data_IF_452188912755
#
_entry.id   IF_452188912755
#
_cell.length_a   1.000
_cell.length_b   1.000
_cell.length_c   1.000
_cell.angle_alpha   90.00
_cell.angle_beta   90.00
_cell.angle_gamma   90.00
#
_symmetry.space_group_name_H-M   'P 1'
#
loop_
_entity.id
_entity.type
_entity.pdbx_description
1 polymer ?
#
# COMPACT_ATOMS: atom_id res chain seq x y z
N UNK A 1 17.57 6.62 -19.11
CA UNK A 1 17.54 6.04 -17.44
C UNK A 1 16.29 6.58 -16.98
N UNK A 2 15.85 7.58 -17.83
CA UNK A 2 14.38 7.71 -17.61
C UNK A 2 13.56 6.59 -17.17
N UNK A 3 13.18 5.54 -18.44
CA UNK A 3 12.79 4.27 -18.50
C UNK A 3 12.69 3.46 -17.39
N UNK A 4 14.34 3.18 -17.32
CA UNK A 4 14.35 2.03 -16.04
C UNK A 4 14.34 2.63 -14.65
N UNK A 5 14.43 3.91 -14.50
CA UNK A 5 13.75 4.76 -13.43
C UNK A 5 12.06 4.32 -13.23
N UNK A 6 11.22 4.75 -13.95
CA UNK A 6 10.65 5.00 -14.19
C UNK A 6 9.76 3.13 -13.86
N UNK A 7 9.99 2.60 -14.42
CA UNK A 7 9.49 1.08 -14.32
C UNK A 7 9.94 0.43 -12.96
N UNK A 8 11.30 0.84 -12.65
CA UNK A 8 12.04 0.32 -11.85
C UNK A 8 12.31 0.62 -10.81
N UNK A 9 13.11 1.77 -10.45
CA UNK A 9 13.71 2.54 -9.50
C UNK A 9 12.24 3.04 -8.53
N UNK A 10 11.74 3.95 -9.26
CA UNK A 10 10.24 4.16 -8.95
C UNK A 10 9.72 3.63 -7.76
N UNK A 11 8.88 2.60 -8.77
CA UNK A 11 7.98 1.45 -8.00
C UNK A 11 8.45 0.70 -6.66
N UNK A 12 9.89 0.55 -6.57
CA UNK A 12 10.84 -0.40 -5.74
C UNK A 12 10.53 0.88 -4.74
N UNK A 13 11.05 2.65 -5.04
CA UNK A 13 11.01 3.26 -4.01
C UNK A 13 9.77 3.77 -3.18
N UNK A 14 8.52 3.43 -4.25
CA UNK A 14 7.13 4.03 -3.38
C UNK A 14 6.65 2.82 -2.68
N UNK A 15 7.21 1.54 -3.25
CA UNK A 15 6.10 0.38 -2.29
C UNK A 15 7.14 0.38 -1.29
N UNK A 16 8.43 0.35 -1.26
CA UNK A 16 9.04 0.07 0.26
C UNK A 16 8.41 1.75 1.04
N UNK A 17 8.44 2.61 0.33
CA UNK A 17 8.00 3.98 1.45
C UNK A 17 6.66 3.89 2.19
N UNK A 18 6.00 3.97 0.98
CA UNK A 18 4.35 3.53 1.01
C UNK A 18 3.81 2.38 2.31
N UNK A 19 4.58 0.91 1.72
CA UNK A 19 4.15 -0.22 2.03
C UNK A 19 4.76 -0.41 3.49
N UNK A 20 5.95 -0.59 3.03
CA UNK A 20 6.94 -0.82 4.25
C UNK A 20 7.08 -0.14 5.29
N UNK A 21 7.00 1.57 5.33
CA UNK A 21 7.07 2.59 5.96
C UNK A 21 6.02 3.13 6.57
N UNK A 22 5.45 4.01 5.48
CA UNK A 22 3.88 4.55 6.19
C UNK A 22 2.87 3.54 6.38
N UNK A 23 2.30 2.78 5.34
CA UNK A 23 1.69 1.74 5.94
C UNK A 23 1.81 1.14 7.14
N UNK A 24 3.03 0.73 7.44
CA UNK A 24 3.49 -0.42 9.00
C UNK A 24 3.16 0.82 10.21
N UNK A 25 3.49 2.16 9.94
CA UNK A 25 3.26 2.94 10.94
C UNK A 25 1.60 3.21 11.49
N UNK A 26 0.74 3.06 10.27
CA UNK A 26 -0.76 3.69 10.24
C UNK A 26 -1.28 2.05 10.87
N UNK A 27 -0.50 0.95 10.43
CA UNK A 27 -1.23 -0.49 10.68
C UNK A 27 -0.52 -0.35 12.44
N UNK A 28 0.31 0.16 13.03
CA UNK A 28 0.62 -0.11 14.36
C UNK A 28 0.10 1.53 14.80
N UNK A 29 -0.40 2.23 14.42
CA UNK A 29 -1.33 3.46 15.09
C UNK A 29 -2.61 2.77 15.46
N UNK A 30 -3.10 2.24 14.26
CA UNK A 30 -4.82 1.48 14.29
C UNK A 30 -4.44 0.08 15.29
N UNK A 31 -3.37 -0.62 15.39
CA UNK A 31 -3.65 -1.68 16.56
C UNK A 31 -3.62 -0.85 18.13
N UNK A 32 -2.59 0.27 18.41
CA UNK A 32 -3.02 1.17 19.50
C UNK A 32 -3.69 1.13 19.96
N UNK A 33 -4.89 2.17 18.97
CA UNK A 33 -6.32 2.51 19.34
C UNK A 33 -7.36 1.36 19.63
N UNK A 34 -6.76 0.37 18.69
CA UNK A 34 -7.93 -0.56 19.09
C UNK A 34 -7.46 -1.02 20.65
N UNK A 35 -6.53 -1.11 21.29
CA UNK A 35 -5.89 -1.61 22.45
C UNK A 35 -6.57 -1.00 23.46
N UNK A 36 -6.74 0.79 23.21
CA UNK A 36 -6.56 2.00 24.03
C UNK A 36 -8.11 1.77 24.04
N UNK A 37 -8.86 2.03 22.59
CA UNK A 37 -10.79 2.13 22.91
C UNK A 37 -11.46 0.99 23.93
N UNK A 38 -10.30 -0.03 24.05
CA UNK A 38 -11.06 -0.94 24.84
C UNK A 38 -11.91 -2.33 24.63
N UNK A 39 -12.12 -2.38 23.50
CA UNK A 39 -12.78 -3.76 22.46
C UNK A 39 -11.93 -4.37 23.16
N UNK A 40 -12.40 -5.56 23.68
CA UNK A 40 -11.98 -6.60 24.44
C UNK A 40 -12.06 -7.59 23.68
N UNK A 41 -11.91 -7.99 22.13
CA UNK A 41 -11.73 -8.84 21.73
C UNK A 41 -10.72 -9.67 21.57
N UNK A 42 -10.64 -10.61 22.05
CA UNK A 42 -9.58 -11.62 22.18
C UNK A 42 -8.52 -11.51 22.88
N UNK A 43 -9.03 -11.63 24.75
CA UNK A 43 -8.41 -11.96 25.40
C UNK A 43 -8.48 -13.86 25.46
N UNK A 44 -7.69 -14.48 25.06
CA UNK A 44 -7.33 -15.78 25.07
C UNK A 44 -5.72 -16.09 24.67
N UNK A 45 -5.17 -15.78 25.84
CA UNK A 45 -3.71 -16.04 25.41
C UNK A 45 -3.02 -17.81 25.50
N UNK A 46 -2.41 -18.37 24.75
CA UNK A 46 -1.25 -19.47 24.55
C UNK A 46 -1.17 -19.14 23.21
N UNK A 47 -2.59 -19.25 22.28
CA UNK A 47 -2.14 -20.18 20.92
C UNK A 47 -2.99 -18.85 19.97
N UNK A 48 -2.57 -17.36 20.56
CA UNK A 48 -2.92 -16.52 18.83
C UNK A 48 -2.29 -16.18 17.99
N UNK A 49 -1.77 -17.00 17.04
CA UNK A 49 -1.61 -16.86 15.56
C UNK A 49 -2.94 -16.01 14.99
N UNK A 50 -2.58 -14.83 15.12
CA UNK A 50 -3.74 -14.57 13.35
C UNK A 50 -5.44 -14.39 13.60
N UNK A 51 -5.86 -13.55 13.96
CA UNK A 51 -6.52 -12.64 13.48
C UNK A 51 -6.46 -11.51 13.32
N UNK A 52 -5.53 -11.91 12.20
CA UNK A 52 -5.28 -10.58 11.18
C UNK A 52 -6.80 -9.45 10.68
N UNK A 53 -6.82 -9.00 11.78
CA UNK A 53 -8.20 -7.99 11.00
C UNK A 53 -7.61 -6.81 10.37
N UNK A 54 -8.32 -7.17 9.68
CA UNK A 54 -8.29 -5.84 8.31
C UNK A 54 -7.51 -4.44 8.87
N UNK A 55 -6.46 -4.04 8.59
CA UNK A 55 -6.65 -2.44 8.81
C UNK A 55 -7.13 -1.61 8.08
N UNK A 56 -7.79 -0.95 8.42
CA UNK A 56 -8.99 -0.69 7.49
C UNK A 56 -8.55 1.09 7.19
N UNK A 57 -8.25 1.11 8.69
CA UNK A 57 -7.82 2.92 8.41
C UNK A 57 -6.36 2.95 7.67
N UNK A 58 -5.41 1.93 8.19
CA UNK A 58 -4.00 1.96 7.45
C UNK A 58 -4.26 1.77 5.93
N UNK A 59 -5.05 0.69 5.68
CA UNK A 59 -5.37 1.14 3.75
C UNK A 59 -5.80 1.95 3.31
N UNK A 60 -6.96 2.58 3.79
CA UNK A 60 -7.39 3.66 3.46
C UNK A 60 -6.50 5.51 2.88
N UNK A 61 -5.84 4.95 4.30
CA UNK A 61 -4.81 6.54 4.59
C UNK A 61 -3.67 6.31 3.92
N UNK A 62 -3.45 4.99 3.64
CA UNK A 62 -2.18 5.14 3.07
C UNK A 62 -2.06 5.32 1.38
N UNK A 63 -3.41 4.16 0.95
CA UNK A 63 -3.65 4.14 -0.75
C UNK A 63 -4.07 5.76 -0.82
N UNK A 64 -4.85 6.50 -0.09
CA UNK A 64 -5.46 7.73 -0.50
C UNK A 64 -4.01 8.96 -0.73
N UNK A 65 -3.35 8.70 0.38
CA UNK A 65 -1.93 9.73 0.88
C UNK A 65 -1.33 9.34 -0.93
N UNK A 66 -1.05 8.06 -1.05
CA UNK A 66 -0.39 7.48 -2.28
C UNK A 66 -1.03 8.37 -3.76
N UNK A 67 -2.13 7.99 -3.61
CA UNK A 67 -3.04 9.09 -4.73
C UNK A 67 -2.93 10.16 -4.76
N UNK A 68 -3.12 10.96 -3.67
CA UNK A 68 -2.79 12.11 -3.96
C UNK A 68 -1.87 12.73 -4.24
N UNK A 69 -0.37 11.90 -3.79
CA UNK A 69 0.64 12.78 -4.17
C UNK A 69 0.70 12.23 -5.81
N UNK A 70 0.11 11.91 -6.40
CA UNK A 70 -0.09 12.35 -7.65
C UNK A 70 -1.40 13.58 -8.45
N UNK A 71 -1.85 14.33 -7.76
CA UNK A 71 -2.18 15.16 -7.75
C UNK A 71 -1.59 16.30 -8.83
N UNK A 72 -2.42 16.61 -9.80
CA UNK A 72 -1.70 17.36 -10.76
C UNK A 72 -1.41 16.41 -12.56
N UNK A 73 -1.58 15.39 -12.56
CA UNK A 73 -1.88 14.47 -13.59
C UNK A 73 -3.15 13.90 -14.04
N UNK A 74 -3.59 15.07 -13.96
CA UNK A 74 -5.19 14.74 -14.33
C UNK A 74 -6.02 13.98 -12.92
N UNK A 75 -7.05 13.21 -13.75
CA UNK A 75 -7.58 12.31 -12.56
C UNK A 75 -6.82 10.92 -12.21
N UNK A 76 -5.72 10.88 -12.62
CA UNK A 76 -5.12 10.22 -12.33
C UNK A 76 -4.63 9.55 -10.93
N UNK A 77 -4.87 10.29 -9.55
CA UNK A 77 -4.96 10.17 -8.13
C UNK A 77 -6.65 9.50 -7.99
N UNK A 78 -7.25 9.19 -8.72
CA UNK A 78 -8.48 8.00 -8.03
C UNK A 78 -7.95 6.80 -8.53
N UNK A 79 -7.55 6.36 -9.68
CA UNK A 79 -7.29 5.22 -10.13
C UNK A 79 -5.96 4.65 -9.27
N UNK A 80 -4.92 5.86 -9.03
CA UNK A 80 -4.45 5.63 -8.49
C UNK A 80 -4.13 5.53 -6.73
N UNK A 81 -5.42 6.08 -5.89
CA UNK A 81 -5.64 5.69 -4.73
C UNK A 81 -6.00 4.19 -4.51
N UNK A 82 -7.04 4.17 -5.57
CA UNK A 82 -7.56 2.28 -5.49
C UNK A 82 -6.08 1.34 -5.90
N UNK A 83 -5.39 1.66 -6.49
CA UNK A 83 -4.24 0.91 -6.74
C UNK A 83 -3.52 1.07 -5.51
N UNK A 84 -3.14 1.89 -4.55
CA UNK A 84 -2.58 2.03 -3.64
C UNK A 84 -3.51 1.13 -2.40
N UNK A 85 -4.39 1.60 -2.46
CA UNK A 85 -5.17 0.39 -1.36
C UNK A 85 -5.25 -0.58 -1.87
N UNK A 86 -5.37 -1.43 -2.72
CA UNK A 86 -5.31 -2.65 -3.24
C UNK A 86 -3.89 -3.68 -2.89
N UNK A 87 -3.11 -2.44 -2.89
CA UNK A 87 -1.78 -3.12 -2.96
C UNK A 87 -0.98 -2.99 -1.32
N UNK A 88 -1.35 -1.71 -0.66
CA UNK A 88 -1.64 -2.40 1.15
C UNK A 88 -2.28 -3.44 1.37
N UNK A 89 -3.67 -3.77 0.94
CA UNK A 89 -4.26 -4.81 1.29
C UNK A 89 -3.95 -6.29 0.88
N UNK A 90 -2.88 -6.23 -0.60
CA UNK A 90 -1.84 -7.57 -0.89
C UNK A 90 -0.62 -7.99 -0.14
N UNK A 91 -0.45 -6.21 0.36
CA UNK A 91 1.05 -6.68 1.19
C UNK A 91 0.58 -7.05 2.49
N UNK A 92 -0.49 -6.47 3.19
CA UNK A 92 -0.98 -7.10 4.26
C UNK A 92 -1.32 -8.62 4.47
N UNK A 93 -2.12 -8.82 3.51
CA UNK A 93 -2.71 -10.37 3.15
C UNK A 93 -1.05 -11.31 2.97
N UNK A 94 -0.35 -11.25 2.01
CA UNK A 94 1.04 -11.67 2.05
C UNK A 94 1.98 -11.28 2.89
N UNK A 95 1.89 -10.77 3.59
CA UNK A 95 3.39 -10.57 4.08
C UNK A 95 4.81 -9.65 4.14
N UNK A 96 4.24 -9.75 2.56
CA UNK A 96 5.77 -9.58 1.34
C UNK A 96 5.86 -8.35 0.89
N UNK A 97 6.59 -7.86 0.18
CA UNK A 97 6.51 -6.58 -0.48
C UNK A 97 6.49 -6.94 -1.90
N UNK A 98 7.09 -8.21 -2.22
CA UNK A 98 7.55 -8.29 -3.42
C UNK A 98 6.61 -8.68 -4.71
N UNK A 99 5.12 -8.90 -3.72
CA UNK A 99 3.73 -8.90 -5.04
C UNK A 99 3.73 -7.57 -5.26
N UNK A 100 3.52 -6.37 -3.90
CA UNK A 100 3.03 -5.60 -4.43
C UNK A 100 3.83 -4.60 -5.05
N UNK A 101 5.74 -4.62 -5.34
CA UNK A 101 6.33 -4.20 -6.19
C UNK A 101 6.26 -4.54 -7.51
N UNK A 102 5.91 -6.19 -7.33
CA UNK A 102 5.67 -6.94 -9.05
C UNK A 102 4.67 -6.07 -10.02
N UNK A 103 3.31 -6.05 -9.18
CA UNK A 103 1.99 -5.69 -9.63
C UNK A 103 2.40 -3.72 -10.21
N UNK A 104 3.17 -2.90 -9.16
CA UNK A 104 3.42 -1.74 -9.19
C UNK A 104 4.27 -1.50 -10.58
N UNK A 105 5.83 -2.36 -10.71
CA UNK A 105 6.38 -2.19 -11.72
C UNK A 105 5.54 -2.43 -13.47
N UNK A 106 4.39 -3.68 -13.06
CA UNK A 106 4.22 -4.21 -14.29
C UNK A 106 2.92 -3.36 -14.94
N UNK A 107 2.34 -2.15 -14.02
CA UNK A 107 1.33 -1.48 -14.14
C UNK A 107 2.39 0.12 -15.02
N UNK A 108 3.38 0.24 -14.11
CA UNK A 108 3.87 1.45 -14.85
C UNK A 108 5.24 1.35 -15.88
N UNK A 109 5.06 -0.58 -16.20
CA UNK A 109 5.68 -0.73 -17.56
C UNK A 109 4.64 -1.03 -18.84
N UNK A 110 3.40 -0.59 -18.41
CA UNK A 110 1.82 -0.49 -19.84
C UNK A 110 1.94 0.62 -19.81
N UNK A 111 1.87 1.36 -18.29
CA UNK A 111 1.80 2.76 -18.87
C UNK A 111 2.97 3.19 -19.34
N UNK A 112 4.88 3.03 -19.37
CA UNK A 112 5.64 3.89 -19.99
C UNK A 112 5.32 2.94 -21.30
N UNK A 113 5.33 2.33 -21.74
CA UNK A 113 4.88 1.44 -23.13
C UNK A 113 3.72 2.44 -23.90
N UNK A 114 2.77 2.46 -23.29
CA UNK A 114 1.43 3.00 -24.28
C UNK A 114 1.80 4.86 -24.32
N UNK A 115 2.65 5.73 -23.30
CA UNK A 115 2.97 6.68 -23.34
C UNK A 115 4.22 6.75 -24.38
N UNK A 116 4.97 5.42 -24.81
CA UNK A 116 6.12 5.70 -25.86
C UNK A 116 5.53 5.80 -27.41
N UNK A 117 3.72 5.06 -27.07
CA UNK A 117 3.21 4.12 -28.36
C UNK A 117 2.10 5.14 -29.19
N UNK A 118 1.69 6.10 -28.32
CA UNK A 118 0.53 6.88 -27.93
C UNK A 118 0.68 8.00 -27.70
#
# INVERSE_FOLDING_TARGET
MAVFSAVIVAPVSEEFMFRGVLFGFFQRMERYATTFIGTPLVSNGIFSRSTRNLPYFAILASGLIFGLLHWGHGAAWIPLSLLGMALAYLTHRTGNLLPAIAVHMTLNGFSTVIQFTV
#
